data_IF_819862039066
#
_entry.id   IF_819862039066
#
_cell.length_a   1.000
_cell.length_b   1.000
_cell.length_c   1.000
_cell.angle_alpha   90.00
_cell.angle_beta   90.00
_cell.angle_gamma   90.00
#
_symmetry.space_group_name_H-M   'P 1'
#
loop_
_entity.id
_entity.type
_entity.pdbx_description
1 polymer ?
#
# COMPACT_ATOMS: atom_id res chain seq x y z
N UNK A 1 -9.99 17.59 9.18
CA UNK A 1 -9.63 17.61 8.64
C UNK A 1 -10.09 17.36 8.98
N UNK A 2 -9.68 17.11 8.82
CA UNK A 2 -9.72 16.73 8.37
C UNK A 2 -9.86 15.75 8.43
N UNK A 3 -10.19 15.14 8.27
CA UNK A 3 -10.25 14.69 8.10
C UNK A 3 -10.10 13.55 8.43
N UNK A 4 -10.37 13.52 8.75
CA UNK A 4 -10.32 13.50 8.51
C UNK A 4 -10.01 12.59 8.52
N UNK A 5 -10.53 12.04 9.41
CA UNK A 5 -10.14 11.35 9.40
C UNK A 5 -10.40 10.68 9.76
N UNK A 6 -10.62 10.52 10.22
CA UNK A 6 -10.97 10.10 10.04
C UNK A 6 -11.25 9.46 9.78
N UNK A 7 -11.94 8.74 10.89
CA UNK A 7 -11.84 8.23 10.24
C UNK A 7 -12.04 7.80 9.30
N UNK A 8 -11.71 7.74 9.83
CA UNK A 8 -11.24 8.07 8.70
C UNK A 8 -10.67 8.30 8.36
N UNK A 9 -11.12 8.58 8.16
CA UNK A 9 -10.75 9.48 7.61
C UNK A 9 -10.46 9.31 7.02
N UNK A 10 -10.33 9.68 6.81
CA UNK A 10 -10.15 10.35 6.19
C UNK A 10 -10.10 10.68 5.48
N UNK A 11 -10.25 10.20 5.76
CA UNK A 11 -9.41 10.27 4.86
C UNK A 11 -9.35 10.70 4.32
N UNK A 12 -9.83 11.05 3.65
CA UNK A 12 -10.20 11.38 2.64
C UNK A 12 -9.94 12.04 1.99
N UNK A 13 -10.42 11.88 1.69
CA UNK A 13 -10.43 12.82 1.03
C UNK A 13 -9.77 12.91 -0.40
N UNK A 14 -10.62 13.09 -1.23
CA UNK A 14 -10.02 13.40 -2.01
C UNK A 14 -9.72 13.00 -3.41
N UNK A 15 -7.97 13.48 -3.54
CA UNK A 15 -7.00 12.66 -4.23
C UNK A 15 -6.86 10.99 -4.08
N UNK A 16 -6.60 10.30 -4.89
CA UNK A 16 -6.16 8.92 -4.50
C UNK A 16 -5.26 8.70 -4.06
N UNK A 17 -4.15 9.81 -4.03
CA UNK A 17 -3.02 9.82 -3.55
C UNK A 17 -2.83 10.40 -2.24
N UNK A 18 -3.31 9.72 -1.25
CA UNK A 18 -3.07 10.28 0.26
C UNK A 18 -1.34 11.09 0.53
N UNK A 19 -0.45 9.88 -0.32
CA UNK A 19 0.85 9.91 0.04
C UNK A 19 1.07 11.61 -0.31
N UNK A 20 0.95 11.35 -1.63
CA UNK A 20 1.47 12.76 -2.05
C UNK A 20 0.78 13.77 -1.54
N UNK A 21 -0.12 13.99 -0.92
CA UNK A 21 -1.16 15.05 -0.46
C UNK A 21 -0.33 15.17 0.89
N UNK A 22 0.30 14.66 1.42
CA UNK A 22 1.00 14.98 2.64
C UNK A 22 2.53 14.93 2.22
N UNK A 23 3.05 15.24 0.85
CA UNK A 23 4.15 15.95 0.70
C UNK A 23 5.49 14.84 0.81
N UNK A 24 4.67 13.80 0.89
CA UNK A 24 6.23 13.16 0.90
C UNK A 24 7.19 13.21 0.33
N UNK A 25 8.32 13.01 0.22
CA UNK A 25 9.83 12.80 -0.86
C UNK A 25 9.36 11.28 -1.39
N UNK A 26 9.76 11.23 -2.74
CA UNK A 26 9.36 10.62 -3.55
C UNK A 26 10.35 8.83 -3.07
N UNK A 27 11.62 9.35 -2.24
CA UNK A 27 11.97 8.05 -1.78
C UNK A 27 11.53 7.28 -0.99
N UNK A 28 10.87 8.16 0.34
CA UNK A 28 9.81 7.75 1.19
C UNK A 28 8.71 6.83 0.63
N UNK A 29 7.82 7.51 -0.72
CA UNK A 29 6.45 7.12 -0.92
C UNK A 29 7.34 5.02 -2.00
N UNK A 30 8.76 5.24 -2.44
CA UNK A 30 8.94 4.31 -2.91
C UNK A 30 9.12 2.96 -1.94
N UNK A 31 10.00 3.57 -0.54
CA UNK A 31 9.98 2.74 0.56
C UNK A 31 8.63 2.13 1.01
N UNK A 32 7.52 2.31 0.65
CA UNK A 32 5.94 2.50 1.37
C UNK A 32 5.99 1.47 0.02
N UNK A 33 5.77 1.63 -1.12
CA UNK A 33 5.34 1.01 -2.25
C UNK A 33 6.04 -0.42 -1.80
N UNK A 34 7.38 -0.34 -1.45
CA UNK A 34 8.50 -1.60 -1.79
C UNK A 34 8.00 -2.86 -1.14
N UNK A 35 7.79 -1.72 0.77
CA UNK A 35 7.07 -2.72 1.79
C UNK A 35 6.09 -3.89 1.16
N UNK A 36 4.93 -2.59 0.84
CA UNK A 36 3.57 -3.57 0.19
C UNK A 36 4.22 -4.85 -0.14
N UNK A 37 4.88 -4.31 -1.88
CA UNK A 37 5.08 -5.38 -3.00
C UNK A 37 6.03 -6.56 -2.08
N UNK A 38 6.64 -6.24 -0.98
CA UNK A 38 7.22 -7.33 -0.62
C UNK A 38 5.81 -8.33 0.13
N UNK A 39 5.43 -7.57 1.45
CA UNK A 39 4.18 -8.23 1.61
C UNK A 39 3.25 -9.45 1.05
N UNK A 40 2.77 -8.22 -0.48
CA UNK A 40 2.06 -9.19 -1.50
C UNK A 40 2.91 -10.67 -1.77
N UNK A 41 3.98 -10.38 -1.98
CA UNK A 41 4.96 -11.54 -2.41
C UNK A 41 4.65 -12.50 -1.44
N UNK A 42 4.85 -12.33 -0.23
CA UNK A 42 4.45 -13.44 0.51
C UNK A 42 3.32 -14.25 1.04
N UNK A 43 2.32 -13.26 0.58
CA UNK A 43 0.96 -13.71 1.04
C UNK A 43 1.16 -14.19 -0.03
N UNK A 44 1.50 -14.04 -1.56
CA UNK A 44 1.10 -14.95 -2.68
C UNK A 44 1.98 -16.66 -2.55
N UNK A 45 2.49 -16.99 -1.92
CA UNK A 45 4.02 -17.45 -1.14
C UNK A 45 3.09 -18.72 -0.65
N UNK A 46 2.37 -17.48 0.61
CA UNK A 46 1.61 -18.79 1.96
C UNK A 46 0.77 -18.64 1.03
N UNK A 47 0.07 -18.26 0.42
CA UNK A 47 -1.20 -19.12 0.08
C UNK A 47 -1.19 -19.88 -1.59
N UNK A 48 -0.41 -20.06 -1.65
CA UNK A 48 0.53 -21.24 -2.63
C UNK A 48 -0.48 -20.57 -4.62
N UNK A 49 -0.49 -19.11 -4.64
CA UNK A 49 -0.94 -19.10 -5.89
C UNK A 49 0.11 -18.76 -7.23
N UNK A 50 -0.51 -18.87 -8.18
CA UNK A 50 0.01 -18.57 -9.34
C UNK A 50 -0.06 -17.08 -9.61
N UNK A 51 0.54 -16.57 -10.91
CA UNK A 51 0.35 -15.01 -10.73
C UNK A 51 -0.81 -14.92 -11.76
N UNK A 52 -1.45 -15.86 -12.25
CA UNK A 52 -2.58 -16.09 -12.46
C UNK A 52 -3.74 -15.36 -11.56
N UNK A 53 -3.78 -16.46 -10.62
CA UNK A 53 -4.63 -16.76 -9.27
C UNK A 53 -4.37 -15.40 -8.95
N UNK A 54 -3.13 -14.79 -8.61
CA UNK A 54 -3.20 -13.96 -7.55
C UNK A 54 -4.18 -12.71 -8.43
N UNK A 55 -3.47 -12.55 -9.74
CA UNK A 55 -4.37 -11.37 -10.35
C UNK A 55 -5.96 -11.15 -10.36
N UNK A 56 -6.40 -12.80 -10.03
CA UNK A 56 -7.72 -12.93 -10.37
C UNK A 56 -8.15 -12.47 -9.00
N UNK A 57 -7.39 -13.02 -7.30
CA UNK A 57 -8.04 -12.41 -6.47
C UNK A 57 -8.00 -10.53 -6.05
N UNK A 58 -6.28 -10.62 -6.73
CA UNK A 58 -6.17 -8.97 -6.33
C UNK A 58 -7.20 -8.23 -7.47
N UNK A 59 -7.65 -8.44 -8.15
CA UNK A 59 -8.85 -7.85 -9.22
C UNK A 59 -7.36 -7.26 -9.77
N UNK A 60 -6.35 -7.18 -10.85
CA UNK A 60 -5.49 -6.49 -11.25
C UNK A 60 -4.96 -7.14 -12.89
N UNK A 61 -4.91 -6.61 -13.69
CA UNK A 61 -4.35 -7.47 -15.17
C UNK A 61 -3.11 -8.44 -14.58
N UNK A 62 -3.08 -9.63 -15.04
CA UNK A 62 -1.72 -10.87 -14.83
C UNK A 62 -0.45 -9.76 -15.42
N UNK A 63 -0.15 -9.11 -16.04
CA UNK A 63 0.60 -8.00 -16.80
C UNK A 63 1.34 -7.28 -15.45
N UNK A 64 0.10 -7.03 -14.59
CA UNK A 64 0.79 -6.24 -13.50
C UNK A 64 1.31 -6.87 -12.33
N UNK A 65 0.91 -8.33 -12.41
CA UNK A 65 1.51 -8.79 -11.16
C UNK A 65 2.77 -9.28 -11.43
N UNK A 66 2.70 -9.77 -13.13
CA UNK A 66 4.43 -9.88 -13.56
C UNK A 66 4.93 -8.84 -13.15
N UNK A 67 5.06 -7.95 -13.52
CA UNK A 67 5.66 -6.51 -13.50
C UNK A 67 6.10 -6.44 -11.99
N UNK A 68 4.93 -6.82 -11.20
CA UNK A 68 5.67 -6.82 -9.73
C UNK A 68 6.43 -7.76 -9.31
N UNK A 69 6.77 -8.76 -9.66
CA UNK A 69 7.49 -9.91 -9.38
C UNK A 69 8.85 -9.74 -9.82
N UNK A 70 9.02 -9.04 -11.03
CA UNK A 70 10.10 -7.79 -11.39
C UNK A 70 10.61 -6.61 -10.96
N UNK A 71 10.20 -6.46 -9.71
CA UNK A 71 10.36 -5.00 -9.47
C UNK A 71 9.88 -3.70 -10.15
N UNK A 72 8.88 -3.75 -11.35
CA UNK A 72 8.37 -2.96 -11.65
C UNK A 72 6.95 -2.85 -11.04
N UNK A 73 6.63 -1.39 -10.51
CA UNK A 73 5.59 -1.44 -9.84
C UNK A 73 4.99 -0.01 -9.86
N UNK A 74 5.63 0.85 -10.36
CA UNK A 74 5.55 1.97 -10.68
C UNK A 74 4.55 2.97 -11.01
N UNK A 75 3.50 1.83 -11.39
CA UNK A 75 2.31 1.87 -12.29
C UNK A 75 1.04 1.98 -10.92
N UNK A 76 1.79 1.61 -10.10
CA UNK A 76 0.53 0.83 -9.33
C UNK A 76 0.67 2.08 -7.72
N UNK A 77 -0.47 2.34 -7.42
CA UNK A 77 -0.45 3.86 -6.41
C UNK A 77 -0.10 2.87 -4.94
N UNK A 78 -0.08 3.47 -4.02
CA UNK A 78 0.09 2.65 -2.53
C UNK A 78 -0.89 2.30 -2.07
N UNK A 79 -2.41 3.12 -2.57
CA UNK A 79 -3.43 2.72 -2.48
C UNK A 79 -4.17 1.44 -2.81
N UNK A 80 -3.55 1.34 -4.31
CA UNK A 80 -3.52 -0.16 -5.22
C UNK A 80 -2.84 -1.07 -4.47
N UNK A 81 -1.64 -1.09 -4.14
CA UNK A 81 -1.26 -1.92 -3.15
C UNK A 81 -2.13 -2.51 -1.55
N UNK A 82 -2.72 -1.31 -1.18
CA UNK A 82 -3.16 -2.06 -0.40
C UNK A 82 -3.92 -2.56 -0.37
N UNK A 83 -5.20 -2.21 -1.49
CA UNK A 83 -6.49 -2.99 -1.84
C UNK A 83 -6.31 -4.25 -2.22
N UNK A 84 -4.84 -4.59 -2.76
CA UNK A 84 -4.49 -6.33 -2.76
C UNK A 84 -4.13 -6.60 -1.80
N UNK A 85 -3.68 -6.36 -0.87
CA UNK A 85 -3.49 -7.22 0.19
C UNK A 85 -4.49 -7.58 0.58
N UNK A 86 -5.54 -6.46 0.70
CA UNK A 86 -6.81 -6.59 1.44
C UNK A 86 -7.64 -7.88 0.72
N UNK A 87 -7.74 -8.24 -0.27
CA UNK A 87 -7.68 -9.07 -1.32
C UNK A 87 -7.08 -10.53 -1.27
N UNK A 88 -6.02 -10.29 -0.77
CA UNK A 88 -5.57 -11.24 -0.24
C UNK A 88 -5.84 -12.21 1.05
N UNK A 89 -7.05 -11.50 1.53
CA UNK A 89 -6.62 -11.30 3.04
C UNK A 89 -6.20 -10.97 4.10
N UNK A 90 -5.38 -10.03 4.19
CA UNK A 90 -4.53 -9.21 5.07
C UNK A 90 -5.19 -7.99 5.45
N UNK A 91 -5.11 -7.85 6.73
CA UNK A 91 -5.45 -6.56 6.88
C UNK A 91 -4.71 -5.75 7.35
N UNK A 92 -5.11 -4.62 6.88
CA UNK A 92 -4.00 -3.17 6.90
C UNK A 92 -4.83 -2.10 7.80
N UNK A 93 -3.90 -1.42 9.16
CA UNK A 93 -4.27 -1.07 10.31
C UNK A 93 -3.30 0.03 10.14
N UNK A 94 -3.93 1.52 9.90
CA UNK A 94 -2.79 2.41 10.29
C UNK A 94 -3.18 3.02 11.31
N UNK A 95 -2.09 3.57 12.47
CA UNK A 95 -2.43 4.18 13.42
C UNK A 95 -1.64 5.25 13.74
N UNK A 96 -1.88 6.23 14.21
CA UNK A 96 -1.51 7.59 14.46
C UNK A 96 -1.25 7.88 15.77
N UNK A 97 -0.04 8.62 15.54
CA UNK A 97 0.46 8.56 17.14
C UNK A 97 1.09 10.13 17.34
N UNK A 98 1.39 10.90 18.72
CA UNK A 98 2.32 12.28 18.06
C UNK A 98 3.94 11.62 17.83
N UNK A 99 4.67 12.41 17.52
CA UNK A 99 6.05 11.99 17.86
C UNK A 99 6.80 13.52 18.66
N UNK A 100 8.05 13.19 18.79
CA UNK A 100 9.15 14.63 19.76
C UNK A 100 9.34 15.10 18.45
N UNK A 101 9.77 14.85 17.36
CA UNK A 101 9.96 15.64 16.25
C UNK A 101 9.24 16.96 15.73
N UNK A 102 9.96 17.91 15.45
CA UNK A 102 8.73 18.43 14.36
C UNK A 102 8.15 18.35 13.50
N UNK A 103 8.09 17.41 12.53
CA UNK A 103 7.51 16.88 11.78
C UNK A 103 7.81 15.53 11.50
N UNK A 104 6.39 14.70 11.66
CA UNK A 104 6.18 13.54 11.76
C UNK A 104 6.81 12.71 10.36
N UNK A 105 6.64 11.55 10.64
CA UNK A 105 7.30 10.20 9.59
C UNK A 105 5.79 9.54 9.02
N UNK A 106 5.82 9.30 7.85
CA UNK A 106 5.15 7.76 7.26
C UNK A 106 6.13 6.45 7.34
N UNK A 107 5.59 5.75 7.68
CA UNK A 107 6.50 4.65 7.86
C UNK A 107 5.47 3.15 7.66
N UNK A 108 6.13 2.09 7.16
CA UNK A 108 5.31 0.84 6.86
C UNK A 108 6.24 0.14 8.40
N UNK A 109 4.69 -0.24 9.39
CA UNK A 109 5.08 -2.09 10.11
C UNK A 109 4.69 -3.01 9.93
N UNK A 110 5.16 -3.72 10.07
CA UNK A 110 4.72 -5.17 9.94
C UNK A 110 4.80 -6.21 11.62
N UNK A 111 3.58 -6.48 11.63
CA UNK A 111 3.68 -7.30 12.42
C UNK A 111 3.52 -8.67 12.37
#
# INVERSE_FOLDING_TARGET
>A
MQKRIIDGIEVQRSSGNVFADLGLPDAEKLKIKTGLVIEIRKAMRALGLTQQEAAKRMGIPQPKVSGMMRGDFTNLSERKLMDCLNRLGYDIEIKVHPTAKPIGQLSLALV
#
